data_IF_759641715131
#
_entry.id   IF_759641715131
#
_cell.length_a   1.000
_cell.length_b   1.000
_cell.length_c   1.000
_cell.angle_alpha   90.00
_cell.angle_beta   90.00
_cell.angle_gamma   90.00
#
_symmetry.space_group_name_H-M   'P 1'
#
loop_
_entity.id
_entity.type
_entity.pdbx_description
1 polymer ?
#
# COMPACT_ATOMS: atom_id res chain seq x y z
N UNK A 1 19.32 -12.29 -27.00
CA UNK A 1 18.64 -11.33 -26.03
C UNK A 1 17.25 -10.97 -26.10
N UNK A 2 15.65 -11.58 -26.21
CA UNK A 2 14.64 -11.59 -25.72
C UNK A 2 14.35 -11.11 -24.98
N UNK A 3 13.99 -9.41 -24.81
CA UNK A 3 13.62 -8.49 -23.74
C UNK A 3 12.01 -9.11 -23.46
N UNK A 4 11.81 -9.48 -22.58
CA UNK A 4 10.48 -10.02 -21.87
C UNK A 4 9.95 -8.41 -21.27
N UNK A 5 8.93 -7.81 -22.38
CA UNK A 5 8.46 -6.43 -22.01
C UNK A 5 7.57 -7.40 -21.44
N UNK A 6 7.31 -7.55 -19.71
CA UNK A 6 5.98 -7.72 -19.32
C UNK A 6 4.81 -6.28 -19.67
N UNK A 7 4.43 -7.67 -20.49
CA UNK A 7 3.05 -7.10 -21.23
C UNK A 7 1.69 -6.54 -19.91
N UNK A 8 2.20 -5.64 -19.32
CA UNK A 8 0.82 -5.50 -18.20
C UNK A 8 -0.17 -4.94 -19.35
N UNK A 9 -1.56 -6.33 -19.58
CA UNK A 9 -2.36 -6.12 -20.15
C UNK A 9 -3.07 -4.55 -19.78
N UNK A 10 -3.09 -3.35 -20.68
CA UNK A 10 -3.82 -2.55 -20.82
C UNK A 10 -4.94 -2.72 -21.12
N UNK A 11 -6.11 -3.07 -20.36
CA UNK A 11 -7.54 -3.26 -20.75
C UNK A 11 -7.90 -2.68 -21.84
N UNK A 12 -8.18 -2.97 -22.73
CA UNK A 12 -8.56 -1.62 -23.53
C UNK A 12 -9.93 -1.71 -23.62
N UNK A 13 -10.69 -0.30 -23.99
CA UNK A 13 -11.47 0.69 -23.47
C UNK A 13 -12.79 0.38 -24.67
N UNK A 14 -12.07 -0.17 -25.67
CA UNK A 14 -13.08 0.10 -26.87
C UNK A 14 -13.76 -1.92 -26.76
N UNK A 15 -14.91 -1.50 -27.24
CA UNK A 15 -16.01 -3.49 -26.60
C UNK A 15 -14.75 -3.75 -28.18
N UNK A 16 -14.67 -3.43 -29.39
CA UNK A 16 -14.10 -3.99 -30.26
C UNK A 16 -12.89 -5.13 -30.36
N UNK A 17 -11.73 -4.71 -29.58
CA UNK A 17 -10.70 -5.24 -28.45
C UNK A 17 -10.87 -6.19 -28.07
N UNK A 18 -10.03 -7.21 -28.32
CA UNK A 18 -10.04 -8.51 -27.46
C UNK A 18 -9.62 -8.49 -26.07
N UNK A 19 -9.27 -7.34 -25.75
CA UNK A 19 -8.83 -7.16 -24.45
C UNK A 19 -9.79 -6.04 -23.76
N UNK A 20 -10.93 -6.10 -24.52
CA UNK A 20 -11.85 -5.42 -23.44
C UNK A 20 -12.69 -6.24 -22.42
N UNK A 21 -12.52 -5.52 -21.56
CA UNK A 21 -13.71 -5.95 -20.42
C UNK A 21 -14.30 -4.82 -19.64
N UNK A 22 -16.09 -5.51 -19.13
CA UNK A 22 -16.46 -4.56 -18.67
C UNK A 22 -16.05 -4.28 -17.02
N UNK A 23 -15.08 -4.56 -16.58
CA UNK A 23 -14.80 -4.26 -15.11
C UNK A 23 -14.08 -2.79 -15.51
N UNK A 24 -14.06 -1.95 -16.06
CA UNK A 24 -13.74 -0.93 -16.59
C UNK A 24 -15.15 -0.06 -16.82
N UNK A 25 -16.23 -0.28 -17.24
CA UNK A 25 -17.64 0.21 -17.21
C UNK A 25 -18.09 -0.13 -15.79
N UNK A 26 -18.42 1.38 -14.74
CA UNK A 26 -19.34 0.56 -13.93
C UNK A 26 -20.09 0.08 -13.71
N UNK A 27 -20.55 -1.16 -13.57
CA UNK A 27 -21.35 -1.78 -13.94
C UNK A 27 -22.10 -1.24 -12.49
N UNK A 28 -21.95 -1.11 -11.45
CA UNK A 28 -22.53 -0.32 -9.80
C UNK A 28 -21.60 0.92 -9.63
N UNK A 29 -21.84 1.70 -8.56
CA UNK A 29 -20.94 2.73 -7.87
C UNK A 29 -20.76 2.07 -6.22
N UNK A 30 -19.42 1.73 -6.08
CA UNK A 30 -19.21 1.11 -4.61
C UNK A 30 -19.70 2.20 -3.59
N UNK A 31 -19.86 2.32 -2.32
CA UNK A 31 -20.83 3.52 -1.22
C UNK A 31 -19.17 3.79 -0.77
N UNK A 32 -18.06 2.83 -1.14
CA UNK A 32 -16.32 3.86 -0.39
C UNK A 32 -16.09 4.78 -1.37
N UNK A 33 -16.57 4.43 -2.74
CA UNK A 33 -15.93 5.54 -3.94
C UNK A 33 -17.15 6.56 -4.05
N UNK A 34 -18.14 6.63 -3.51
CA UNK A 34 -19.27 7.86 -3.18
C UNK A 34 -19.17 8.56 -1.72
N UNK A 35 -18.71 7.84 -0.69
CA UNK A 35 -18.75 8.55 0.51
C UNK A 35 -17.35 9.39 0.46
N UNK A 36 -15.55 8.78 -0.50
CA UNK A 36 -14.99 9.63 -0.47
C UNK A 36 -14.99 10.94 -1.42
N UNK A 37 -15.91 10.80 -2.87
CA UNK A 37 -16.37 11.94 -3.79
C UNK A 37 -17.05 13.01 -2.81
N UNK A 38 -18.44 12.64 -1.72
CA UNK A 38 -18.72 13.62 -1.25
C UNK A 38 -18.42 13.96 -0.12
N UNK A 39 -17.86 13.30 0.79
CA UNK A 39 -17.62 13.95 2.14
C UNK A 39 -16.30 14.12 2.42
N UNK A 40 -15.56 13.18 2.28
CA UNK A 40 -14.05 12.56 3.12
C UNK A 40 -12.96 13.69 1.92
N UNK A 41 -13.59 14.06 0.51
CA UNK A 41 -12.61 14.24 -0.33
C UNK A 41 -12.52 16.10 -0.08
N UNK A 42 -13.53 16.79 0.61
CA UNK A 42 -13.35 17.84 1.50
C UNK A 42 -12.85 18.47 2.94
N UNK A 43 -13.26 17.36 3.40
CA UNK A 43 -12.56 17.36 4.70
C UNK A 43 -11.15 17.01 4.56
N UNK A 44 -10.47 16.66 3.63
CA UNK A 44 -9.03 16.62 3.38
C UNK A 44 -8.77 17.48 3.50
N UNK A 45 -9.38 18.23 2.18
CA UNK A 45 -8.97 19.62 1.42
C UNK A 45 -8.80 20.74 2.84
N UNK A 46 -9.90 20.89 3.58
CA UNK A 46 -9.63 21.86 4.81
C UNK A 46 -8.67 21.29 5.82
N UNK A 47 -8.44 19.89 6.03
CA UNK A 47 -7.93 19.71 6.89
C UNK A 47 -6.09 20.05 6.44
N UNK A 48 -5.90 19.68 5.03
CA UNK A 48 -4.61 19.96 4.90
C UNK A 48 -4.37 21.54 4.54
N UNK A 49 -5.45 22.12 4.07
CA UNK A 49 -5.35 24.14 4.08
C UNK A 49 -4.04 24.31 4.63
N UNK A 50 -2.86 24.87 4.12
CA UNK A 50 -2.28 26.26 4.25
C UNK A 50 -2.24 27.10 3.68
N UNK A 51 -2.38 28.74 4.53
CA UNK A 51 -3.09 29.99 3.60
C UNK A 51 -1.58 30.09 2.78
N UNK A 52 -1.44 30.56 2.02
CA UNK A 52 -1.07 31.37 1.12
C UNK A 52 0.40 31.96 1.15
N UNK A 53 0.24 32.74 2.36
CA UNK A 53 1.25 33.68 3.21
C UNK A 53 2.26 32.78 4.24
N UNK A 54 1.94 31.48 4.63
CA UNK A 54 2.53 30.49 5.65
C UNK A 54 3.24 29.82 4.75
N UNK A 55 3.29 29.09 3.64
CA UNK A 55 3.67 27.90 2.19
C UNK A 55 4.57 28.83 1.63
N UNK A 56 4.27 30.64 1.49
CA UNK A 56 5.44 31.13 0.85
C UNK A 56 6.81 31.40 1.62
N UNK A 57 6.61 31.70 3.03
CA UNK A 57 7.17 31.51 4.43
C UNK A 57 8.02 30.44 3.94
N UNK A 58 7.05 28.88 4.17
CA UNK A 58 8.05 27.38 4.04
C UNK A 58 8.83 27.29 2.89
N UNK A 59 8.64 27.89 1.73
CA UNK A 59 8.74 27.46 0.32
C UNK A 59 10.09 28.51 0.47
N UNK A 60 10.52 29.33 0.56
CA UNK A 60 11.40 30.17 0.69
C UNK A 60 12.55 30.13 2.13
N UNK A 61 12.09 29.40 3.12
CA UNK A 61 12.72 28.64 3.73
C UNK A 61 13.27 27.40 3.26
N UNK A 62 12.75 26.37 2.65
CA UNK A 62 13.37 25.03 2.09
C UNK A 62 14.44 25.43 1.12
N UNK A 63 13.81 26.50 0.42
CA UNK A 63 15.34 27.31 -1.10
C UNK A 63 16.57 27.50 -0.27
N UNK A 64 16.15 28.10 1.14
CA UNK A 64 17.53 28.95 1.42
C UNK A 64 18.24 27.89 1.70
N UNK A 65 17.51 26.61 3.06
CA UNK A 65 18.35 25.72 3.34
C UNK A 65 18.41 24.76 2.03
N UNK A 66 18.03 24.63 0.94
CA UNK A 66 18.43 23.77 -0.16
C UNK A 66 19.77 24.39 -1.02
N UNK A 67 19.93 26.04 -0.76
CA UNK A 67 21.21 26.66 -1.06
C UNK A 67 22.29 26.28 -0.27
N UNK A 68 21.83 26.76 0.92
CA UNK A 68 23.24 26.50 2.28
C UNK A 68 23.45 24.98 2.08
N UNK A 69 22.77 24.22 1.97
CA UNK A 69 22.88 22.53 1.67
C UNK A 69 24.27 22.32 0.61
N UNK A 70 23.98 22.85 -0.70
CA UNK A 70 24.46 22.92 -1.90
C UNK A 70 25.87 23.67 -1.88
N UNK A 71 26.10 24.73 -1.24
CA UNK A 71 27.46 25.43 -0.78
C UNK A 71 28.02 24.82 0.02
N UNK A 72 27.73 23.85 1.57
CA UNK A 72 28.26 23.49 1.91
C UNK A 72 29.26 21.69 1.28
N UNK A 73 28.56 21.87 0.22
CA UNK A 73 29.42 20.47 -0.78
C UNK A 73 30.30 20.84 -1.85
N UNK A 74 30.35 22.43 -1.77
CA UNK A 74 31.25 22.88 -2.40
C UNK A 74 32.47 23.65 -1.40
N UNK A 75 33.87 22.71 -0.89
CA UNK A 75 34.70 23.37 -0.59
C UNK A 75 35.71 22.28 0.40
N UNK A 76 35.16 20.98 0.63
CA UNK A 76 36.43 20.12 1.23
C UNK A 76 36.19 18.40 0.53
N UNK A 77 36.94 18.04 0.20
CA UNK A 77 37.46 16.74 -0.11
C UNK A 77 36.75 15.73 0.69
N UNK A 78 35.63 15.19 0.82
CA UNK A 78 35.04 14.16 1.33
C UNK A 78 36.13 13.48 2.22
N UNK A 79 36.47 13.09 3.72
CA UNK A 79 37.01 13.08 4.54
C UNK A 79 36.93 11.27 4.31
N UNK A 80 37.58 10.48 4.16
CA UNK A 80 37.88 9.29 4.11
C UNK A 80 37.39 8.34 4.88
N UNK A 81 38.01 8.58 6.64
CA UNK A 81 37.32 7.93 7.47
C UNK A 81 36.22 8.68 7.98
N UNK A 82 35.58 9.20 7.63
CA UNK A 82 34.38 9.52 8.20
C UNK A 82 33.32 8.71 7.17
N UNK A 83 32.06 8.06 7.85
CA UNK A 83 31.32 7.19 8.00
C UNK A 83 30.33 7.96 6.93
N UNK A 84 30.26 7.97 5.72
CA UNK A 84 29.24 8.49 4.78
C UNK A 84 27.99 8.96 5.27
N UNK A 85 27.36 9.60 6.05
CA UNK A 85 26.32 10.04 6.50
C UNK A 85 25.46 9.74 5.21
N UNK A 86 24.68 8.65 4.97
CA UNK A 86 23.83 8.18 4.19
C UNK A 86 23.28 9.68 3.52
N UNK A 87 23.04 9.67 2.60
CA UNK A 87 22.59 10.65 1.62
C UNK A 87 21.31 10.77 1.28
N UNK A 88 20.16 11.04 2.30
CA UNK A 88 18.90 10.51 2.69
C UNK A 88 18.05 11.52 1.25
N UNK A 89 17.80 10.74 0.26
CA UNK A 89 16.97 11.47 -0.75
C UNK A 89 16.02 12.24 -0.26
N UNK A 90 16.26 13.60 -0.97
CA UNK A 90 15.36 14.78 -1.05
C UNK A 90 14.03 14.10 -1.00
N UNK A 91 12.65 14.54 0.01
CA UNK A 91 11.44 14.15 0.39
C UNK A 91 10.84 15.01 -1.03
N UNK A 92 10.07 14.52 -1.64
CA UNK A 92 9.45 15.50 -2.48
C UNK A 92 8.30 16.41 -2.56
N UNK A 93 8.48 17.15 -3.37
CA UNK A 93 7.81 17.86 -2.61
C UNK A 93 6.20 18.32 -2.77
N UNK A 94 5.58 18.95 -1.75
CA UNK A 94 4.16 18.53 -1.69
C UNK A 94 3.50 19.50 -2.02
N UNK A 95 2.69 19.31 -3.39
CA UNK A 95 1.97 19.91 -3.62
C UNK A 95 0.57 20.67 -3.07
N UNK A 96 0.12 21.62 -3.42
CA UNK A 96 -1.01 22.18 -2.91
C UNK A 96 -2.18 21.54 -3.03
N UNK A 97 -2.99 21.28 -1.67
CA UNK A 97 -4.16 20.95 -1.56
C UNK A 97 -4.97 21.68 -2.57
N UNK A 98 -5.75 21.17 -3.54
CA UNK A 98 -6.16 21.61 -4.29
C UNK A 98 -7.63 20.55 -4.83
N UNK A 99 -9.04 20.87 -4.94
CA UNK A 99 -9.90 19.73 -5.65
C UNK A 99 -9.70 19.08 -6.10
N UNK A 100 -8.56 18.95 -7.45
CA UNK A 100 -8.27 18.38 -8.38
C UNK A 100 -7.23 17.09 -7.87
N UNK A 101 -6.62 17.89 -6.43
CA UNK A 101 -5.21 17.22 -5.99
C UNK A 101 -5.15 16.72 -4.41
N UNK A 102 -6.32 16.40 -4.21
CA UNK A 102 -6.83 16.01 -2.94
C UNK A 102 -6.33 14.25 -2.97
N UNK A 103 -5.69 13.99 -1.89
CA UNK A 103 -5.42 12.51 -2.45
C UNK A 103 -6.34 11.34 -2.22
N UNK A 104 -5.99 10.48 -2.57
CA UNK A 104 -6.94 9.21 -3.05
C UNK A 104 -6.03 7.82 -3.05
N UNK A 105 -6.70 6.61 -2.98
CA UNK A 105 -6.74 5.80 -3.08
C UNK A 105 -6.33 5.65 -4.36
N UNK A 106 -5.03 4.78 -4.87
CA UNK A 106 -4.57 4.43 -6.54
C UNK A 106 -5.06 3.19 -6.50
N UNK A 107 -4.46 2.12 -6.04
CA UNK A 107 -4.10 0.96 -5.58
C UNK A 107 -3.95 0.29 -4.56
N UNK A 108 -4.52 -0.94 -5.04
CA UNK A 108 -4.70 -1.69 -3.96
C UNK A 108 -3.69 -3.29 -4.33
N UNK A 109 -2.44 -3.66 -3.68
CA UNK A 109 -1.77 -4.83 -4.02
C UNK A 109 -2.21 -5.60 -3.00
N UNK A 110 -2.83 -7.21 -3.56
CA UNK A 110 -3.08 -8.09 -2.36
C UNK A 110 -1.81 -8.94 -2.98
N UNK A 111 -0.70 -9.30 -1.80
CA UNK A 111 0.51 -10.09 -2.23
C UNK A 111 0.32 -10.84 -1.18
N UNK A 112 0.58 -12.56 -1.67
CA UNK A 112 0.61 -13.76 -0.95
C UNK A 112 2.28 -14.42 -1.32
N UNK A 113 2.37 -14.67 -0.48
CA UNK A 113 3.75 -15.35 -0.18
C UNK A 113 4.12 -16.30 0.48
N UNK A 114 4.01 -18.21 -0.70
CA UNK A 114 3.72 -19.14 -0.47
C UNK A 114 5.37 -19.73 0.12
N UNK A 115 5.79 -20.29 1.35
CA UNK A 115 6.91 -20.87 1.63
C UNK A 115 6.89 -22.08 1.10
N UNK A 116 5.97 -22.97 1.20
CA UNK A 116 5.42 -23.95 1.12
C UNK A 116 5.83 -24.24 -0.62
N UNK A 117 5.38 -23.54 -1.46
CA UNK A 117 5.40 -23.60 -3.08
C UNK A 117 6.71 -24.30 -3.15
N UNK A 118 8.00 -23.93 -2.49
CA UNK A 118 9.19 -24.45 -2.63
C UNK A 118 9.28 -25.72 -2.50
N UNK A 119 8.80 -26.65 -1.72
CA UNK A 119 8.65 -28.07 -1.28
C UNK A 119 7.36 -28.68 -2.71
N UNK A 120 6.39 -28.02 -2.85
CA UNK A 120 5.27 -28.50 -3.95
C UNK A 120 4.81 -27.45 -4.54
N UNK A 121 4.67 -27.42 -5.35
CA UNK A 121 4.47 -26.45 -6.44
C UNK A 121 2.56 -26.37 -6.65
N UNK A 122 1.92 -27.18 -6.15
CA UNK A 122 0.68 -27.63 -6.16
C UNK A 122 0.32 -26.81 -5.03
N UNK A 123 0.80 -26.29 -3.81
CA UNK A 123 0.38 -25.02 -2.56
C UNK A 123 0.07 -23.49 -3.25
N UNK A 124 0.75 -23.37 -4.34
CA UNK A 124 0.71 -21.98 -4.91
C UNK A 124 -0.87 -21.95 -5.86
N UNK A 125 -0.96 -23.22 -6.36
CA UNK A 125 -2.70 -23.02 -7.05
C UNK A 125 -4.23 -22.67 -5.89
N UNK A 126 -3.71 -23.50 -4.67
CA UNK A 126 -4.39 -22.72 -3.37
C UNK A 126 -4.22 -21.07 -3.34
N UNK A 127 -3.08 -20.50 -3.18
CA UNK A 127 -2.93 -19.11 -2.95
C UNK A 127 -3.67 -18.32 -3.96
N UNK A 128 -3.10 -18.53 -5.67
CA UNK A 128 -4.27 -18.05 -6.22
C UNK A 128 -5.92 -18.32 -6.86
N UNK A 129 -5.89 -18.91 -6.13
CA UNK A 129 -7.57 -19.75 -6.02
C UNK A 129 -8.35 -18.54 -4.77
N UNK A 130 -7.46 -19.04 -3.90
CA UNK A 130 -8.13 -17.98 -2.58
C UNK A 130 -8.10 -16.17 -3.48
N UNK A 131 -6.74 -15.86 -3.96
CA UNK A 131 -6.85 -14.39 -4.41
C UNK A 131 -8.14 -14.22 -5.18
N UNK A 132 -8.30 -15.33 -6.30
CA UNK A 132 -9.61 -15.31 -6.97
C UNK A 132 -10.86 -14.98 -6.05
N UNK A 133 -11.17 -15.74 -5.35
CA UNK A 133 -12.38 -15.74 -4.62
C UNK A 133 -12.44 -14.11 -3.81
N UNK A 134 -11.58 -13.87 -3.03
CA UNK A 134 -11.30 -12.81 -2.52
C UNK A 134 -11.46 -11.50 -3.26
N UNK A 135 -11.28 -11.41 -4.10
CA UNK A 135 -10.40 -10.10 -4.81
C UNK A 135 -11.68 -10.06 -6.40
N UNK A 136 -11.95 -11.53 -7.08
CA UNK A 136 -13.00 -11.44 -8.01
C UNK A 136 -11.93 -11.67 -9.17
N UNK A 137 -10.82 -11.22 -9.24
CA UNK A 137 -9.85 -10.47 -9.80
C UNK A 137 -8.56 -11.97 -9.92
N UNK A 138 -8.31 -12.23 -11.51
CA UNK A 138 -6.82 -13.19 -12.07
C UNK A 138 -5.59 -12.91 -10.72
N UNK A 139 -5.32 -13.71 -10.37
CA UNK A 139 -3.83 -13.80 -9.84
C UNK A 139 -2.83 -13.85 -10.94
N UNK A 140 -1.61 -13.01 -10.60
CA UNK A 140 -0.05 -13.16 -11.49
C UNK A 140 0.53 -13.80 -10.94
N UNK A 141 1.08 -14.95 -11.42
CA UNK A 141 2.07 -15.73 -10.31
C UNK A 141 3.60 -15.05 -10.26
N UNK A 142 4.03 -14.83 -9.56
CA UNK A 142 5.60 -14.23 -9.00
C UNK A 142 6.63 -15.14 -9.25
N UNK A 143 7.90 -15.06 -9.87
CA UNK A 143 8.64 -15.91 -10.18
C UNK A 143 9.79 -15.30 -9.14
N UNK A 144 10.84 -16.06 -8.51
CA UNK A 144 11.96 -15.26 -7.43
C UNK A 144 12.63 -14.45 -8.46
N UNK A 145 13.39 -13.50 -8.08
CA UNK A 145 14.07 -12.59 -8.52
C UNK A 145 15.40 -12.68 -7.77
N UNK A 146 15.52 -13.16 -6.68
CA UNK A 146 16.89 -13.32 -5.95
C UNK A 146 16.98 -14.83 -5.58
N UNK A 147 18.75 -15.54 -5.87
CA UNK A 147 18.63 -16.72 -5.36
C UNK A 147 19.27 -16.59 -3.91
N UNK A 148 18.59 -17.58 -2.91
CA UNK A 148 19.27 -17.89 -1.56
C UNK A 148 19.18 -19.28 -1.39
N UNK A 149 20.64 -19.41 -1.11
CA UNK A 149 20.84 -21.32 -0.44
C UNK A 149 20.13 -21.42 0.74
N UNK A 150 20.66 -20.20 1.74
CA UNK A 150 19.87 -20.52 2.89
C UNK A 150 18.02 -20.89 2.79
N UNK A 151 17.32 -20.43 2.41
CA UNK A 151 16.01 -20.78 2.00
C UNK A 151 15.87 -22.02 0.89
N UNK A 152 16.98 -22.65 0.51
CA UNK A 152 16.62 -23.73 -0.85
C UNK A 152 16.18 -22.84 -2.24
N UNK A 153 16.33 -21.69 -2.33
CA UNK A 153 15.64 -20.37 -3.18
C UNK A 153 16.41 -20.43 -4.53
N UNK A 154 16.06 -20.82 -5.45
CA UNK A 154 16.40 -20.39 -7.10
C UNK A 154 15.71 -19.49 -7.98
N UNK A 155 16.27 -18.80 -8.67
CA UNK A 155 15.89 -17.83 -9.42
C UNK A 155 14.66 -18.12 -10.70
N UNK A 156 13.96 -17.82 -11.13
CA UNK A 156 12.36 -17.89 -11.37
C UNK A 156 11.66 -19.18 -11.20
N UNK A 157 11.82 -19.52 -9.86
CA UNK A 157 10.86 -20.74 -9.33
C UNK A 157 9.61 -20.08 -8.88
N UNK A 158 8.28 -20.54 -9.12
CA UNK A 158 6.92 -19.46 -9.04
C UNK A 158 7.24 -19.84 -7.31
N UNK A 159 6.72 -18.49 -6.70
CA UNK A 159 6.86 -18.64 -5.07
C UNK A 159 5.61 -17.84 -4.22
N UNK A 160 4.85 -16.48 -5.31
CA UNK A 160 3.84 -16.18 -5.11
C UNK A 160 2.72 -15.62 -5.92
N UNK A 161 1.88 -15.47 -5.17
CA UNK A 161 1.16 -14.94 -6.04
C UNK A 161 0.46 -13.09 -5.74
N UNK A 162 0.59 -12.46 -6.90
CA UNK A 162 -0.06 -11.39 -6.44
C UNK A 162 -1.81 -10.49 -7.28
N UNK A 163 -2.01 -9.56 -6.53
CA UNK A 163 -3.28 -9.02 -7.47
C UNK A 163 -3.36 -7.74 -7.45
N UNK A 164 -3.66 -7.19 -8.34
CA UNK A 164 -3.30 -5.44 -8.01
C UNK A 164 -5.08 -5.19 -8.86
N UNK A 165 -5.51 -4.55 -7.93
CA UNK A 165 -6.90 -4.16 -7.84
C UNK A 165 -6.95 -2.40 -8.11
N UNK A 166 -7.56 -1.76 -8.76
CA UNK A 166 -7.78 -0.52 -9.19
C UNK A 166 -9.24 -0.46 -9.51
N UNK A 167 -9.52 1.15 -9.31
CA UNK A 167 -11.34 1.53 -9.42
C UNK A 167 -11.96 0.74 -8.73
N UNK A 168 -13.45 0.39 -8.98
CA UNK A 168 -14.54 0.15 -7.75
C UNK A 168 -13.71 -1.35 -7.14
N UNK A 169 -13.07 -2.26 -7.55
CA UNK A 169 -13.09 -3.46 -7.02
C UNK A 169 -12.17 -3.20 -6.08
N UNK A 170 -11.52 -2.06 -5.77
CA UNK A 170 -10.34 -2.01 -4.82
C UNK A 170 -10.81 -1.23 -3.69
N UNK A 171 -12.07 -0.65 -4.28
CA UNK A 171 -12.90 0.40 -2.90
C UNK A 171 -13.60 -0.87 -2.00
N UNK A 172 -14.02 -1.67 -3.08
CA UNK A 172 -15.26 -3.28 -2.37
C UNK A 172 -14.14 -4.04 -1.40
N UNK A 173 -13.43 -4.43 -1.99
CA UNK A 173 -12.16 -5.12 -1.18
C UNK A 173 -11.74 -4.16 0.14
N UNK A 174 -11.14 -2.95 0.10
CA UNK A 174 -11.32 -1.75 1.36
C UNK A 174 -12.33 -1.69 2.21
N UNK A 175 -13.68 -1.68 1.73
CA UNK A 175 -14.96 -1.99 2.24
C UNK A 175 -15.05 -3.06 3.42
N UNK A 176 -14.98 -4.58 2.71
CA UNK A 176 -15.09 -6.00 3.46
C UNK A 176 -13.63 -5.68 4.67
N UNK A 177 -12.58 -5.35 3.91
CA UNK A 177 -11.56 -5.67 5.01
C UNK A 177 -11.81 -4.66 6.23
N UNK A 178 -12.37 -3.36 5.96
CA UNK A 178 -12.51 -2.30 7.40
C UNK A 178 -13.39 -2.69 7.79
N UNK A 179 -14.83 -3.14 7.50
CA UNK A 179 -15.77 -2.83 8.08
C UNK A 179 -16.31 -4.64 8.45
N UNK A 180 -15.80 -5.51 7.60
CA UNK A 180 -16.00 -7.41 8.40
C UNK A 180 -14.56 -7.47 8.68
N UNK A 181 -13.55 -7.50 8.41
CA UNK A 181 -12.45 -8.48 8.41
C UNK A 181 -11.81 -7.92 9.62
N UNK A 182 -11.15 -6.80 9.71
CA UNK A 182 -10.44 -5.69 10.90
C UNK A 182 -10.97 -6.15 12.27
N UNK A 183 -12.69 -5.91 11.89
CA UNK A 183 -13.36 -5.71 13.67
C UNK A 183 -13.34 -7.35 14.39
N UNK A 184 -13.54 -8.21 13.16
CA UNK A 184 -13.73 -9.99 13.91
C UNK A 184 -12.22 -10.18 13.78
N UNK A 185 -11.19 -9.66 13.75
CA UNK A 185 -9.30 -9.70 14.35
C UNK A 185 -9.48 -9.72 15.50
N UNK A 186 -9.18 -11.23 16.44
CA UNK A 186 -8.76 -10.95 18.22
C UNK A 186 -7.73 -9.78 18.37
N UNK A 187 -6.61 -10.36 17.68
CA UNK A 187 -5.22 -9.47 17.90
C UNK A 187 -4.93 -8.21 17.35
N UNK A 188 -5.98 -7.43 16.31
CA UNK A 188 -5.51 -6.68 15.64
C UNK A 188 -6.13 -5.12 15.82
N UNK A 189 -5.02 -4.62 16.51
CA UNK A 189 -5.09 -3.28 17.32
C UNK A 189 -4.95 -1.78 16.53
N UNK A 190 -4.78 -2.49 15.69
CA UNK A 190 -4.34 -0.97 14.01
C UNK A 190 -3.19 -1.47 14.05
N UNK A 191 -2.61 -0.15 12.94
CA UNK A 191 -2.26 0.68 12.34
C UNK A 191 -0.53 1.30 13.42
N UNK A 192 0.38 1.17 13.25
CA UNK A 192 1.62 1.98 14.28
C UNK A 192 1.46 3.08 13.77
N UNK A 193 1.45 4.20 14.27
CA UNK A 193 1.81 5.88 13.79
C UNK A 193 3.77 5.56 12.98
N UNK A 194 3.70 5.06 13.27
CA UNK A 194 5.23 4.86 12.25
C UNK A 194 5.35 4.28 10.88
N UNK A 195 4.01 3.80 10.95
CA UNK A 195 3.69 2.69 9.48
C UNK A 195 3.76 3.70 8.50
N UNK A 196 4.23 3.15 7.26
CA UNK A 196 4.44 4.11 6.12
C UNK A 196 5.64 4.06 5.61
N UNK A 197 5.41 4.33 4.08
CA UNK A 197 7.00 4.03 3.16
C UNK A 197 8.10 5.54 2.96
N UNK A 198 7.38 6.30 3.77
CA UNK A 198 7.72 7.93 3.87
C UNK A 198 7.19 8.46 2.51
N UNK A 199 6.41 8.07 1.34
CA UNK A 199 5.74 8.41 0.38
C UNK A 199 3.81 8.12 0.49
N UNK A 200 3.62 8.17 1.54
CA UNK A 200 2.16 7.87 1.79
C UNK A 200 1.50 6.68 1.24
N UNK A 201 2.58 5.11 0.79
CA UNK A 201 2.16 4.15 0.53
C UNK A 201 2.13 3.53 2.16
N UNK A 202 1.17 2.29 2.43
CA UNK A 202 1.15 1.63 3.72
C UNK A 202 0.95 0.26 3.30
N UNK A 203 1.28 -1.04 4.12
CA UNK A 203 1.35 -2.03 3.87
C UNK A 203 1.13 -2.84 5.03
N UNK A 204 -0.15 -3.52 5.05
CA UNK A 204 -0.93 -4.48 6.33
C UNK A 204 -0.26 -5.69 5.64
N UNK A 205 0.29 -6.48 7.20
CA UNK A 205 0.73 -7.73 7.33
C UNK A 205 -0.83 -8.52 7.71
N UNK A 206 -0.93 -10.25 7.35
CA UNK A 206 -2.19 -10.60 7.98
C UNK A 206 -1.26 -11.83 8.08
N UNK A 207 -1.88 -13.06 9.13
CA UNK A 207 -1.36 -14.26 8.97
C UNK A 207 -2.70 -15.26 8.55
N UNK A 208 -2.61 -16.47 8.34
CA UNK A 208 -2.62 -17.07 7.76
C UNK A 208 -4.83 -17.46 8.13
N UNK A 209 -4.89 -17.01 9.30
CA UNK A 209 -5.75 -17.29 9.85
C UNK A 209 -7.11 -16.20 9.48
N UNK A 210 -6.50 -14.72 9.15
CA UNK A 210 -7.28 -13.73 8.47
C UNK A 210 -8.03 -13.80 7.67
N UNK A 211 -7.19 -14.93 6.41
CA UNK A 211 -7.66 -15.15 4.87
C UNK A 211 -9.35 -16.02 5.52
N UNK A 212 -9.63 -16.84 6.23
CA UNK A 212 -10.86 -17.24 6.71
C UNK A 212 -11.88 -16.25 7.10
N UNK A 213 -11.42 -15.52 7.72
CA UNK A 213 -12.49 -13.97 8.47
C UNK A 213 -13.11 -13.23 7.24
N UNK A 214 -13.00 -13.58 5.70
CA UNK A 214 -13.49 -12.86 4.55
C UNK A 214 -15.10 -13.96 3.96
N UNK A 215 -15.43 -13.17 4.14
CA UNK A 215 -17.61 -13.93 3.77
C UNK A 215 -17.25 -14.53 2.52
N UNK A 216 -16.25 -14.46 1.74
CA UNK A 216 -16.02 -14.93 0.38
C UNK A 216 -15.36 -16.10 0.60
N UNK A 217 -14.56 -16.45 1.62
CA UNK A 217 -13.65 -17.43 2.24
C UNK A 217 -14.04 -18.31 2.93
N UNK A 218 -15.14 -17.82 3.89
CA UNK A 218 -15.45 -18.47 4.65
C UNK A 218 -16.42 -19.88 4.30
N UNK A 219 -16.96 -19.99 3.32
CA UNK A 219 -18.28 -20.65 3.07
C UNK A 219 -17.07 -21.92 2.49
N UNK A 220 -16.34 -21.64 1.95
CA UNK A 220 -15.34 -22.51 0.47
C UNK A 220 -14.11 -22.81 1.50
N UNK A 221 -13.62 -22.46 2.85
CA UNK A 221 -12.54 -22.79 3.87
C UNK A 221 -11.86 -23.41 3.57
N UNK A 222 -12.75 -24.91 3.90
CA UNK A 222 -12.07 -26.12 4.10
C UNK A 222 -12.27 -27.20 2.76
N UNK A 223 -12.15 -26.64 1.76
CA UNK A 223 -12.05 -27.11 0.34
C UNK A 223 -10.44 -26.41 0.25
N UNK A 224 -9.96 -25.65 1.00
CA UNK A 224 -8.36 -25.83 1.05
C UNK A 224 -7.23 -26.18 1.71
N UNK A 225 -6.34 -26.73 0.76
CA UNK A 225 -5.25 -27.93 1.58
C UNK A 225 -4.50 -27.25 2.37
N UNK A 226 -4.03 -25.97 2.29
CA UNK A 226 -3.34 -24.64 2.65
C UNK A 226 -3.64 -23.77 2.63
N UNK A 227 -4.05 -22.69 4.15
CA UNK A 227 -4.04 -21.42 4.25
C UNK A 227 -2.94 -20.74 4.31
N UNK A 228 -2.99 -19.74 3.86
CA UNK A 228 -1.71 -19.14 3.31
C UNK A 228 -2.03 -17.79 3.95
N UNK A 229 -0.89 -16.71 4.74
CA UNK A 229 -1.09 -15.55 5.15
C UNK A 229 -0.50 -14.42 4.07
N UNK A 230 -1.25 -13.14 3.86
CA UNK A 230 -1.29 -12.14 2.95
C UNK A 230 -1.05 -10.71 3.63
N UNK A 231 -0.61 -10.07 2.21
CA UNK A 231 -0.04 -8.75 2.77
C UNK A 231 -1.02 -7.88 1.71
N UNK A 232 -1.24 -6.66 2.55
CA UNK A 232 -2.10 -5.53 1.36
C UNK A 232 -1.24 -4.45 1.15
N UNK A 233 -0.66 -4.05 0.52
CA UNK A 233 -0.17 -2.91 -0.14
C UNK A 233 -1.29 -1.92 -0.60
N UNK A 234 -1.48 -0.97 0.09
CA UNK A 234 -2.18 0.41 -0.43
C UNK A 234 -1.82 1.44 -0.57
N UNK A 235 -1.37 1.69 -2.15
CA UNK A 235 -0.91 2.73 -3.25
C UNK A 235 -1.78 4.15 -2.36
N UNK A 236 -1.55 4.86 -2.43
CA UNK A 236 -2.18 6.21 -2.19
C UNK A 236 -0.70 7.11 -3.10
N UNK A 237 -2.29 8.66 -3.34
CA UNK A 237 -1.72 9.70 -4.11
C UNK A 237 -0.89 10.31 -3.27
N UNK A 238 -1.02 10.07 -2.16
CA UNK A 238 -0.14 10.88 -1.01
C UNK A 238 1.42 11.30 -1.18
N UNK A 239 1.92 12.28 -0.94
CA UNK A 239 3.24 12.17 -1.57
C UNK A 239 3.81 12.18 0.10
N UNK A 240 3.21 12.00 1.58
CA UNK A 240 4.15 12.07 2.54
C UNK A 240 2.98 11.44 3.95
N UNK A 241 3.74 10.38 4.35
CA UNK A 241 2.95 9.57 5.33
C UNK A 241 1.86 10.36 6.43
N UNK A 242 2.11 11.20 6.71
CA UNK A 242 1.18 12.09 7.10
C UNK A 242 -0.52 12.49 6.75
N UNK A 243 -0.19 12.75 5.53
CA UNK A 243 -1.40 13.23 4.67
C UNK A 243 -2.01 11.35 4.06
N UNK A 244 -1.37 10.40 4.11
CA UNK A 244 -1.68 9.37 3.15
C UNK A 244 -2.35 8.86 4.74
N UNK A 245 -1.78 8.96 6.14
CA UNK A 245 -2.83 8.31 7.41
C UNK A 245 -3.91 9.21 7.34
N UNK A 246 -4.04 10.02 7.08
CA UNK A 246 -5.18 11.20 7.39
C UNK A 246 -6.58 10.61 6.49
N UNK A 247 -6.38 10.44 4.86
CA UNK A 247 -7.06 9.49 4.24
C UNK A 247 -7.54 8.33 4.64
N UNK A 248 -6.10 7.29 5.07
CA UNK A 248 -6.73 6.03 5.28
C UNK A 248 -7.63 6.30 6.85
N UNK A 249 -7.42 6.83 7.83
CA UNK A 249 -8.08 7.10 8.74
C UNK A 249 -9.52 7.43 8.53
N UNK A 250 -9.60 8.40 7.40
CA UNK A 250 -11.14 8.70 7.07
C UNK A 250 -11.86 7.62 6.43
N UNK A 251 -11.38 6.80 6.52
CA UNK A 251 -11.70 5.23 5.27
C UNK A 251 -11.52 4.53 6.89
N UNK A 252 -11.67 4.80 7.93
CA UNK A 252 -12.28 3.99 8.99
C UNK A 252 -10.65 2.82 9.66
N UNK A 253 -9.86 3.17 8.81
CA UNK A 253 -8.44 2.04 9.41
C UNK A 253 -8.13 2.81 10.61
N UNK A 254 -7.76 2.46 11.82
CA UNK A 254 -7.34 2.55 12.82
C UNK A 254 -6.01 2.48 13.18
N UNK A 255 -5.27 3.83 13.69
CA UNK A 255 -4.52 4.39 13.41
C UNK A 255 -3.51 4.37 15.18
N UNK A 256 -2.78 3.06 15.92
CA UNK A 256 -1.93 3.12 16.73
C UNK A 256 -1.29 4.62 17.39
N UNK A 257 -1.79 5.49 18.58
CA UNK A 257 -0.79 6.26 18.76
C UNK A 257 0.02 5.85 19.64
N UNK A 258 1.02 5.89 19.56
CA UNK A 258 2.07 5.53 20.66
C UNK A 258 1.83 6.10 21.97
N UNK A 259 1.46 5.28 22.90
CA UNK A 259 1.51 5.74 24.58
C UNK A 259 3.14 6.07 24.67
N UNK A 260 2.72 7.88 24.83
CA UNK A 260 4.19 8.15 25.34
C UNK A 260 4.22 7.13 26.58
N UNK A 261 5.54 6.50 26.71
CA UNK A 261 6.08 6.00 28.19
C UNK A 261 5.47 6.91 29.48
N UNK A 262 4.71 6.46 30.31
CA UNK A 262 4.24 7.22 31.44
C UNK A 262 5.93 7.63 32.10
N UNK A 263 6.44 8.31 32.17
CA UNK A 263 7.52 9.10 32.92
C UNK A 263 6.70 8.43 34.36
N UNK A 264 7.66 7.63 34.77
CA UNK A 264 7.75 7.48 36.41
C UNK A 264 8.01 8.78 36.90
N UNK A 265 7.14 9.58 37.03
CA UNK A 265 7.28 10.24 38.23
C UNK A 265 7.28 9.41 39.59
N UNK A 266 7.47 9.23 40.13
CA UNK A 266 7.77 8.59 42.09
C UNK A 266 7.89 10.09 42.49
N UNK A 267 7.07 10.54 43.37
CA UNK A 267 7.36 11.80 44.51
C UNK A 267 8.10 11.46 45.16
N UNK A 268 8.39 12.88 45.80
CA UNK A 268 9.30 13.35 47.10
C UNK A 268 10.73 12.67 47.37
#
# INVERSE_FOLDING_TARGET
MFGVKSMRSAVASTASKRLFATSIAQAYQTRLNQFFHNTLRDDLMILQYVPPSVRARQGAAEETRMKEAKESMGGTPPNPLRKHKQIRRPKPNVPVPTAHNTPFVDKVTVHIRCREALQNKHHLLSALMALQILTGERGEVLKAKNDAAAWKLRKGMPISAKVELTGDNMYEFLDKLIEVVLPRMKEYHGLKMSAGDGVGNFTLGFDSSVIGLFPEMEVVYDMFPLVTGFSVNIKTTAVRNPTGRLLLSGFGLPFLHARKPKSETFDL
#
